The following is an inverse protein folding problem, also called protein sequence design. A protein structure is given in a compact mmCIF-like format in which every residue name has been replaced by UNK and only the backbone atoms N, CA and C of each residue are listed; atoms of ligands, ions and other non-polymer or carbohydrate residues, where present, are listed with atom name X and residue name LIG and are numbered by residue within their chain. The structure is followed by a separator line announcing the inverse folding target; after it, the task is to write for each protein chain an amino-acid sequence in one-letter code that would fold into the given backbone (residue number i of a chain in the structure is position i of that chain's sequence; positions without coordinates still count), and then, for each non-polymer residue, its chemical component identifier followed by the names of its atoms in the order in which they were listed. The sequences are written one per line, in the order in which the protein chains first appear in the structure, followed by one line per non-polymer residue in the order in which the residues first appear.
data_IF_700822192514
#
_entry.id   IF_700822192514
#
_cell.length_a   1.000
_cell.length_b   1.000
_cell.length_c   1.000
_cell.angle_alpha   90.00
_cell.angle_beta   90.00
_cell.angle_gamma   90.00
#
_symmetry.space_group_name_H-M   'P 1'
#
loop_
_entity.id
_entity.type
_entity.pdbx_description
1 polymer ?
#
# COMPACT_ATOMS: atom_id res chain seq x y z
N UNK A 1 -8.77 -78.99 40.28
CA UNK A 1 -9.03 -78.14 38.80
C UNK A 1 -7.75 -77.08 38.61
N UNK A 2 -7.03 -76.59 38.87
CA UNK A 2 -6.42 -75.06 38.60
C UNK A 2 -6.15 -74.85 36.86
N UNK A 3 -6.48 -73.41 36.64
CA UNK A 3 -5.35 -72.53 35.72
C UNK A 3 -5.99 -71.50 35.21
N UNK A 4 -5.39 -70.48 35.46
CA UNK A 4 -5.51 -69.39 34.47
C UNK A 4 -6.51 -68.54 33.53
N UNK A 5 -6.02 -67.08 34.31
CA UNK A 5 -6.76 -65.89 33.15
C UNK A 5 -5.21 -65.83 32.51
N UNK A 6 -6.03 -65.07 31.28
CA UNK A 6 -5.37 -63.90 31.35
C UNK A 6 -6.09 -62.78 30.79
N UNK A 7 -6.17 -61.32 31.18
CA UNK A 7 -6.68 -60.15 30.96
C UNK A 7 -5.91 -59.31 29.81
N UNK A 8 -7.14 -59.18 28.70
CA UNK A 8 -6.62 -58.29 27.50
C UNK A 8 -6.96 -57.05 27.51
N UNK A 9 -5.84 -56.14 27.38
CA UNK A 9 -6.23 -54.87 27.40
C UNK A 9 -6.02 -54.37 26.35
N UNK A 10 -7.35 -53.12 26.13
CA UNK A 10 -6.87 -51.90 25.41
C UNK A 10 -5.98 -51.77 23.70
N UNK A 11 -6.80 -50.36 23.60
CA UNK A 11 -6.36 -49.47 22.69
C UNK A 11 -6.99 -49.45 21.22
N UNK A 12 -8.00 -49.29 20.80
CA UNK A 12 -8.06 -48.42 19.98
C UNK A 12 -8.77 -46.69 20.21
N UNK A 13 -8.20 -45.91 19.58
CA UNK A 13 -8.49 -44.84 19.72
C UNK A 13 -7.23 -43.85 19.52
N UNK A 14 -6.94 -44.00 18.41
CA UNK A 14 -6.10 -42.90 17.37
C UNK A 14 -6.25 -42.85 16.06
N UNK A 15 -7.28 -42.80 15.19
CA UNK A 15 -7.12 -42.70 13.62
C UNK A 15 -7.96 -41.53 13.06
N UNK A 16 -7.82 -40.79 12.49
CA UNK A 16 -8.71 -39.43 11.74
C UNK A 16 -8.65 -38.45 12.43
N UNK A 17 -7.29 -37.42 12.63
CA UNK A 17 -7.63 -36.39 12.68
C UNK A 17 -5.93 -35.53 12.08
N UNK A 18 -6.44 -36.15 10.71
CA UNK A 18 -5.12 -35.43 9.47
C UNK A 18 -5.86 -34.78 8.26
N UNK A 19 -6.33 -34.17 8.64
CA UNK A 19 -6.91 -33.22 7.78
C UNK A 19 -6.29 -31.95 7.42
N UNK A 20 -5.78 -32.15 6.39
CA UNK A 20 -4.78 -31.23 5.38
C UNK A 20 -4.86 -29.50 6.05
N UNK A 21 -3.58 -29.16 6.71
CA UNK A 21 -3.31 -27.79 6.95
C UNK A 21 -3.18 -27.34 5.32
N UNK A 22 -4.11 -27.23 4.38
CA UNK A 22 -3.42 -26.56 2.74
C UNK A 22 -3.46 -25.12 3.04
N UNK A 23 -2.44 -24.49 3.74
CA UNK A 23 -1.54 -23.72 3.70
C UNK A 23 -1.27 -23.17 2.31
N UNK A 24 -2.01 -22.75 1.27
CA UNK A 24 -1.85 -22.29 0.25
C UNK A 24 -0.74 -20.98 0.49
N UNK A 25 0.36 -21.19 0.40
CA UNK A 25 1.09 -19.66 -0.14
C UNK A 25 1.02 -19.47 -1.22
N UNK A 26 0.26 -18.15 -0.74
CA UNK A 26 -0.34 -17.44 -1.91
C UNK A 26 1.44 -16.43 -2.14
N UNK A 27 2.32 -16.96 -3.48
CA UNK A 27 3.52 -15.71 -3.28
C UNK A 27 2.87 -14.47 -3.74
N UNK A 28 3.69 -13.55 -3.25
CA UNK A 28 3.13 -12.60 -3.20
C UNK A 28 3.57 -11.69 -4.69
N UNK A 29 2.22 -12.00 -5.44
CA UNK A 29 2.01 -11.43 -6.49
C UNK A 29 2.34 -9.61 -6.46
N UNK A 30 3.03 -9.78 -7.54
CA UNK A 30 3.65 -8.01 -7.28
C UNK A 30 2.29 -7.51 -8.10
N UNK A 31 1.32 -7.12 -7.30
CA UNK A 31 0.39 -6.35 -8.18
C UNK A 31 0.12 -5.14 -9.11
N UNK A 32 0.27 -5.57 -10.24
CA UNK A 32 1.15 -3.69 -11.08
C UNK A 32 -0.16 -2.94 -11.35
N UNK A 33 -1.42 -3.81 -10.80
CA UNK A 33 -2.78 -3.12 -10.90
C UNK A 33 -2.98 -2.08 -10.65
N UNK A 34 -2.83 -0.52 -11.53
CA UNK A 34 -3.01 0.56 -11.13
C UNK A 34 -4.23 1.42 -10.21
N UNK A 35 -5.21 0.63 -10.97
CA UNK A 35 -6.35 0.81 -10.26
C UNK A 35 -6.17 -0.06 -8.63
N UNK A 36 -5.93 -1.20 -8.36
CA UNK A 36 -5.44 -1.87 -7.22
C UNK A 36 -4.75 -0.90 -6.17
N UNK A 37 -3.63 -0.79 -6.58
CA UNK A 37 -2.58 0.09 -5.94
C UNK A 37 -3.46 1.47 -5.48
N UNK A 38 -4.17 2.11 -6.41
CA UNK A 38 -4.63 3.61 -6.41
C UNK A 38 -5.85 3.71 -5.23
N UNK A 39 -6.69 2.62 -5.15
CA UNK A 39 -7.56 2.26 -4.36
C UNK A 39 -7.22 2.06 -2.49
N UNK A 40 -6.12 1.31 -2.93
CA UNK A 40 -5.48 0.82 -1.37
C UNK A 40 -4.58 2.56 -0.81
N UNK A 41 -3.80 3.11 -2.17
CA UNK A 41 -3.10 3.80 -1.92
C UNK A 41 -4.24 5.52 -1.30
N UNK A 42 -5.14 5.44 -1.81
CA UNK A 42 -6.21 6.72 -1.59
C UNK A 42 -6.81 6.14 -0.24
N UNK A 43 -7.18 5.02 -0.03
CA UNK A 43 -8.01 4.56 1.33
C UNK A 43 -6.90 5.12 2.71
N UNK A 44 -5.94 4.65 2.24
CA UNK A 44 -4.30 4.68 3.43
C UNK A 44 -4.35 6.44 3.81
N UNK A 45 -4.12 7.18 2.33
CA UNK A 45 -4.60 9.13 2.98
C UNK A 45 -5.79 9.55 3.29
N UNK A 46 -6.75 8.80 2.53
CA UNK A 46 -8.03 9.29 3.62
C UNK A 46 -8.38 9.04 5.30
N UNK A 47 -8.04 7.92 5.20
CA UNK A 47 -7.92 7.43 6.74
C UNK A 47 -6.49 7.52 7.53
N UNK A 48 -5.66 8.82 7.32
CA UNK A 48 -4.61 8.91 8.17
C UNK A 48 -3.85 8.13 8.00
N UNK A 49 -3.52 6.72 7.47
CA UNK A 49 -2.86 5.85 7.73
C UNK A 49 -1.26 6.08 7.08
N UNK A 50 -0.64 6.93 7.99
CA UNK A 50 0.55 7.07 8.06
C UNK A 50 1.76 5.76 7.19
N UNK A 51 0.93 4.86 8.37
CA UNK A 51 1.67 3.58 8.17
C UNK A 51 1.96 2.69 6.91
N UNK A 52 0.56 2.70 6.50
CA UNK A 52 0.43 2.40 4.80
C UNK A 52 0.73 3.05 4.04
N UNK A 53 0.52 4.67 3.91
CA UNK A 53 1.15 5.02 2.89
C UNK A 53 2.66 4.80 2.70
N UNK A 54 3.51 4.97 4.21
CA UNK A 54 4.92 5.27 3.98
C UNK A 54 5.15 3.59 3.46
N UNK A 55 4.63 2.93 3.68
CA UNK A 55 4.84 0.82 3.32
C UNK A 55 4.53 1.16 1.69
N UNK A 56 3.88 1.89 1.00
CA UNK A 56 3.68 2.30 -0.38
C UNK A 56 4.41 3.29 -0.73
N UNK A 57 5.11 3.98 -0.26
CA UNK A 57 6.18 4.88 -0.89
C UNK A 57 7.66 4.65 -1.37
N UNK A 58 7.90 5.18 -2.11
CA UNK A 58 9.62 5.19 -2.34
C UNK A 58 10.56 6.11 -1.93
N UNK A 59 11.71 6.10 -1.69
CA UNK A 59 12.24 6.71 -1.17
C UNK A 59 13.53 6.82 -1.52
N UNK A 60 14.24 8.09 -2.03
CA UNK A 60 13.51 9.69 -1.33
C UNK A 60 12.21 10.05 -1.97
N UNK A 61 11.58 10.37 -1.16
CA UNK A 61 10.32 11.23 -2.19
C UNK A 61 10.83 12.79 -2.91
N UNK A 62 10.80 13.02 -3.69
CA UNK A 62 11.10 14.07 -4.10
C UNK A 62 9.55 15.53 -4.12
N UNK A 63 9.51 16.55 -3.49
CA UNK A 63 8.82 17.70 -3.18
C UNK A 63 9.13 18.95 -4.17
N UNK A 64 7.89 20.00 -4.35
CA UNK A 64 8.11 21.20 -5.11
C UNK A 64 9.76 21.26 -5.02
N UNK A 65 9.71 22.48 -6.10
CA UNK A 65 11.02 23.32 -5.61
C UNK A 65 11.25 23.73 -4.67
N UNK A 66 12.79 24.23 -4.17
CA UNK A 66 12.98 24.45 -2.96
C UNK A 66 12.59 23.88 -1.73
N UNK A 67 12.01 22.99 -1.73
CA UNK A 67 11.67 21.94 -0.46
C UNK A 67 12.40 20.66 -0.46
N UNK A 68 13.11 20.70 0.49
CA UNK A 68 13.81 18.98 0.91
C UNK A 68 13.15 17.96 0.27
N UNK A 69 13.68 16.82 -0.40
CA UNK A 69 13.30 15.98 -0.27
C UNK A 69 13.43 15.13 0.91
N UNK A 70 12.07 13.85 0.98
CA UNK A 70 11.74 13.04 2.10
C UNK A 70 12.59 12.12 1.66
N UNK A 71 13.83 11.80 2.65
CA UNK A 71 14.84 10.72 2.58
C UNK A 71 14.53 9.45 3.36
N UNK A 72 13.42 9.61 4.44
CA UNK A 72 13.26 8.28 5.53
C UNK A 72 11.79 8.18 5.49
N UNK A 73 11.09 6.83 5.61
CA UNK A 73 10.10 6.52 6.75
C UNK A 73 9.91 7.64 7.56
N UNK A 74 10.34 7.70 8.36
CA UNK A 74 10.88 8.29 10.26
C UNK A 74 10.21 10.17 9.30
N UNK A 75 11.03 10.31 8.21
CA UNK A 75 11.03 12.18 8.13
C UNK A 75 9.31 12.03 7.06
N UNK A 76 9.14 11.17 6.35
CA UNK A 76 7.01 11.24 5.69
C UNK A 76 6.69 11.02 7.14
N UNK A 77 6.61 10.26 7.97
CA UNK A 77 5.21 10.25 9.17
C UNK A 77 5.71 11.63 9.74
N UNK A 78 6.73 12.50 10.01
CA UNK A 78 7.20 13.85 10.55
C UNK A 78 6.30 14.79 9.73
N UNK A 79 6.54 14.69 8.31
CA UNK A 79 6.14 15.31 7.43
C UNK A 79 4.56 15.56 6.83
N UNK A 80 4.04 14.16 7.16
CA UNK A 80 3.05 13.88 6.51
C UNK A 80 1.82 15.09 6.44
N UNK A 81 1.55 15.72 7.37
CA UNK A 81 0.45 16.80 7.08
C UNK A 81 1.20 17.78 5.83
N UNK A 82 2.60 18.09 6.00
CA UNK A 82 2.84 18.72 4.60
C UNK A 82 3.00 18.13 3.55
N UNK A 83 3.00 16.47 3.25
CA UNK A 83 2.80 16.27 2.09
C UNK A 83 1.17 16.22 1.56
N UNK A 84 0.50 15.86 2.31
CA UNK A 84 -1.08 15.85 2.15
C UNK A 84 -2.19 16.49 2.63
N UNK A 85 -1.55 17.43 3.66
CA UNK A 85 -2.76 18.33 4.10
C UNK A 85 -2.03 19.64 3.53
N UNK A 86 -1.16 19.90 3.43
CA UNK A 86 -0.11 21.24 2.84
C UNK A 86 -1.49 22.27 2.15
N UNK A 87 -1.14 22.60 0.93
CA UNK A 87 -1.83 23.40 -0.25
C UNK A 87 -2.83 23.06 -0.58
N UNK A 88 -2.96 21.55 -0.31
CA UNK A 88 -4.19 20.36 -1.08
C UNK A 88 -4.84 19.80 0.22
N UNK A 89 -5.87 19.44 0.07
CA UNK A 89 -6.56 18.47 1.15
C UNK A 89 -6.53 17.38 0.48
N UNK A 90 -5.49 16.72 0.37
CA UNK A 90 -5.69 15.58 -0.82
C UNK A 90 -6.24 14.22 0.02
N UNK A 91 -6.90 14.32 1.00
CA UNK A 91 -8.02 13.39 1.02
C UNK A 91 -9.22 14.02 0.42
N UNK A 92 -9.25 14.84 0.37
CA UNK A 92 -11.05 15.51 0.03
C UNK A 92 -10.62 15.08 -1.84
N UNK A 93 -9.33 15.34 -2.30
CA UNK A 93 -9.02 15.65 -3.55
C UNK A 93 -9.36 14.36 -4.25
N UNK A 94 -8.46 13.17 -3.32
CA UNK A 94 -8.52 11.99 -3.91
C UNK A 94 -9.81 11.20 -3.95
N UNK A 95 -10.12 11.75 -3.00
CA UNK A 95 -12.14 10.78 -3.32
C UNK A 95 -12.81 10.77 -4.17
N UNK A 96 -12.37 11.80 -5.11
CA UNK A 96 -13.27 11.76 -6.92
C UNK A 96 -11.57 11.88 -7.65
N UNK A 97 -10.84 12.32 -7.27
CA UNK A 97 -9.53 12.00 -8.61
C UNK A 97 -9.46 10.45 -9.32
N UNK A 98 -8.63 10.82 -10.40
CA UNK A 98 -8.61 9.57 -11.40
C UNK A 98 -6.86 9.58 -11.68
N UNK A 99 -6.33 8.19 -11.46
CA UNK A 99 -4.75 8.07 -12.18
C UNK A 99 -5.14 8.67 -13.53
N UNK A 100 -3.91 9.16 -14.12
CA UNK A 100 -3.65 10.12 -14.80
C UNK A 100 -2.06 9.30 -15.29
N UNK A 101 -3.14 8.16 -17.20
CA UNK A 101 -1.55 7.41 -17.25
C UNK A 101 -0.66 8.61 -18.63
N UNK A 102 0.13 8.45 -18.48
CA UNK A 102 0.47 8.62 -20.14
C UNK A 102 1.35 7.87 -21.26
N UNK A 103 0.73 7.41 -22.04
CA UNK A 103 1.21 6.67 -23.15
C UNK A 103 3.39 6.31 -23.04
N UNK A 104 3.55 7.37 -23.20
CA UNK A 104 4.92 7.70 -23.31
C UNK A 104 5.76 7.50 -22.03
N UNK A 105 5.23 7.36 -20.80
CA UNK A 105 5.79 7.03 -19.75
C UNK A 105 4.68 6.05 -19.11
N UNK A 106 4.67 4.57 -19.18
CA UNK A 106 3.78 3.50 -19.10
C UNK A 106 4.02 3.28 -17.57
N UNK A 107 5.89 3.18 -16.78
CA UNK A 107 5.97 3.01 -15.82
C UNK A 107 5.39 4.06 -14.75
N UNK A 108 4.63 4.77 -14.85
CA UNK A 108 4.55 6.21 -13.97
C UNK A 108 2.86 6.94 -14.69
N UNK A 109 2.20 6.85 -13.56
CA UNK A 109 0.80 8.17 -13.48
C UNK A 109 0.79 8.61 -12.24
N UNK A 110 -0.26 9.60 -12.60
CA UNK A 110 -0.12 10.76 -11.78
C UNK A 110 -1.53 10.88 -11.25
N UNK A 111 -1.77 11.92 -10.08
CA UNK A 111 -3.01 12.39 -9.79
C UNK A 111 -3.20 13.78 -9.54
N UNK A 112 -3.72 14.61 -10.21
CA UNK A 112 -3.49 15.86 -10.03
C UNK A 112 -4.86 16.21 -8.75
N UNK A 113 -4.16 17.48 -8.06
CA UNK A 113 -4.99 18.20 -6.94
C UNK A 113 -5.24 19.32 -7.12
N UNK A 114 -6.44 19.85 -7.41
CA UNK A 114 -6.83 20.88 -7.25
C UNK A 114 -6.46 22.03 -6.36
N UNK A 115 -6.75 23.52 -6.17
CA UNK A 115 -6.59 24.10 -4.65
C UNK A 115 -8.16 24.37 -4.10
N UNK A 116 -9.03 23.63 -5.14
CA UNK A 116 -10.44 24.17 -5.07
C UNK A 116 -11.18 25.62 -5.14
N UNK A 117 -10.02 25.88 -6.26
CA UNK A 117 -10.09 27.17 -7.38
C UNK A 117 -10.53 26.70 -8.75
N UNK A 118 -10.15 25.33 -8.63
CA UNK A 118 -10.36 24.51 -10.44
C UNK A 118 -8.97 24.34 -10.54
N UNK A 119 -8.24 25.30 -10.28
CA UNK A 119 -6.63 25.01 -11.27
C UNK A 119 -5.46 23.96 -10.17
N UNK A 120 -5.64 22.69 -11.15
CA UNK A 120 -4.37 21.66 -10.53
C UNK A 120 -3.35 22.55 -10.41
N UNK A 121 -2.93 22.68 -9.11
CA UNK A 121 -2.04 22.90 -7.73
C UNK A 121 -1.02 21.90 -7.81
N UNK A 122 -1.53 20.50 -7.61
CA UNK A 122 -0.20 20.21 -6.41
C UNK A 122 -0.56 18.56 -8.29
N UNK A 123 0.57 17.97 -8.11
CA UNK A 123 0.39 16.74 -9.02
C UNK A 123 1.40 15.76 -8.02
N UNK A 124 0.65 14.56 -7.59
CA UNK A 124 1.02 12.92 -7.03
C UNK A 124 1.26 12.65 -8.17
N UNK A 125 3.25 12.05 -8.08
CA UNK A 125 3.26 11.14 -8.85
C UNK A 125 3.73 9.50 -8.59
N UNK A 126 3.42 8.31 -9.23
CA UNK A 126 3.85 7.42 -8.64
C UNK A 126 4.42 6.62 -9.82
N UNK A 127 5.33 5.60 -9.64
CA UNK A 127 5.91 4.84 -10.39
C UNK A 127 6.01 3.55 -10.11
N UNK A 128 6.65 2.76 -11.06
CA UNK A 128 6.17 0.72 -10.89
C UNK A 128 7.67 0.74 -10.80
N UNK A 129 7.49 -0.15 -9.68
CA UNK A 129 8.93 -0.68 -9.28
C UNK A 129 8.86 -2.37 -9.62
N UNK A 130 10.10 -3.14 -9.17
CA UNK A 130 10.05 -4.47 -8.52
C UNK A 130 9.10 -4.74 -7.81
N UNK A 131 9.03 -3.95 -7.07
CA UNK A 131 8.08 -4.56 -5.82
C UNK A 131 6.61 -3.74 -5.67
N UNK A 132 6.35 -3.21 -7.57
CA UNK A 132 4.80 -2.71 -7.45
C UNK A 132 5.27 -1.46 -7.84
N UNK A 133 3.61 -0.74 -7.73
CA UNK A 133 3.41 0.57 -7.71
C UNK A 133 4.05 1.56 -6.28
N UNK A 134 4.49 2.30 -6.28
CA UNK A 134 5.17 3.57 -5.50
C UNK A 134 4.71 4.87 -5.49
N UNK A 135 4.44 5.42 -4.51
CA UNK A 135 4.55 7.32 -4.83
C UNK A 135 6.10 7.97 -4.50
N UNK A 136 6.37 8.58 -5.33
CA UNK A 136 7.67 8.79 -5.96
C UNK A 136 7.50 10.19 -5.56
N UNK A 137 7.03 11.06 -5.45
CA UNK A 137 6.94 12.79 -5.96
C UNK A 137 5.83 13.48 -5.50
N UNK A 138 5.71 14.61 -5.53
CA UNK A 138 4.62 15.76 -5.35
C UNK A 138 5.35 16.98 -6.01
N UNK A 139 4.67 17.46 -6.58
CA UNK A 139 5.14 18.64 -7.53
C UNK A 139 4.32 19.81 -7.02
N UNK A 140 4.37 20.91 -7.37
CA UNK A 140 3.21 22.44 -7.50
C UNK A 140 3.40 22.78 -9.11
N UNK A 141 2.81 23.21 -9.92
CA UNK A 141 2.98 23.43 -10.73
C UNK A 141 2.97 24.64 -11.17
N UNK A 142 2.49 25.21 -10.11
CA UNK A 142 2.11 27.27 -10.31
C UNK A 142 3.67 28.03 -9.42
N UNK A 143 4.53 26.98 -9.35
CA UNK A 143 6.03 27.71 -8.51
C UNK A 143 7.23 28.47 -9.53
#
# INVERSE_FOLDING_TARGET
MMIRKPTVLLFISTLLILSALQTSARSPQVDTSIDAFWARFKLAVINSDKGGVAQMTQFPVTMSYGVPAIRTRSQLLARYKQVFNGETNAAKCFATAKPQKDPERPKEFTVGCDNGSGQEVIIYRFVLTKLGWKFKSLDNINE
#
